data_IF_578960549795
#
_entry.id   IF_578960549795
#
_cell.length_a   1.000
_cell.length_b   1.000
_cell.length_c   1.000
_cell.angle_alpha   90.00
_cell.angle_beta   90.00
_cell.angle_gamma   90.00
#
_symmetry.space_group_name_H-M   'P 1'
#
loop_
_entity.id
_entity.type
_entity.pdbx_description
1 polymer ?
#
# COMPACT_ATOMS: atom_id res chain seq x y z
N UNK A 1 16.64 -22.10 -19.92
CA UNK A 1 15.30 -22.40 -18.30
C UNK A 1 13.74 -22.64 -19.33
N UNK A 2 13.57 -24.14 -19.13
CA UNK A 2 12.03 -24.12 -19.93
C UNK A 2 10.98 -23.41 -19.42
N UNK A 3 9.89 -23.05 -20.23
CA UNK A 3 8.66 -22.02 -19.76
C UNK A 3 7.84 -23.02 -18.78
N UNK A 4 7.58 -23.80 -19.05
CA UNK A 4 7.20 -25.06 -17.86
C UNK A 4 7.70 -24.50 -16.63
N UNK A 5 8.83 -24.78 -16.43
CA UNK A 5 9.76 -24.64 -15.09
C UNK A 5 9.17 -23.58 -14.40
N UNK A 6 9.23 -22.26 -15.24
CA UNK A 6 8.71 -20.93 -15.27
C UNK A 6 7.24 -21.06 -14.63
N UNK A 7 6.49 -21.58 -15.50
CA UNK A 7 4.87 -21.23 -15.19
C UNK A 7 4.62 -22.35 -13.64
N UNK A 8 5.10 -23.24 -13.51
CA UNK A 8 5.11 -24.49 -12.47
C UNK A 8 5.80 -23.25 -10.71
N UNK A 9 6.86 -22.95 -10.87
CA UNK A 9 7.35 -21.66 -10.03
C UNK A 9 6.05 -20.67 -9.97
N UNK A 10 5.64 -20.04 -10.69
CA UNK A 10 4.64 -19.15 -10.72
C UNK A 10 3.65 -19.75 -9.85
N UNK A 11 2.93 -20.78 -10.44
CA UNK A 11 1.93 -21.54 -9.65
C UNK A 11 1.76 -21.45 -8.56
N UNK A 12 3.03 -22.07 -7.89
CA UNK A 12 3.56 -22.44 -6.27
C UNK A 12 3.37 -21.07 -5.92
N UNK A 13 4.64 -19.91 -6.40
CA UNK A 13 4.57 -18.74 -5.58
C UNK A 13 3.00 -18.32 -5.69
N UNK A 14 2.03 -18.26 -6.73
CA UNK A 14 0.73 -17.29 -6.56
C UNK A 14 0.09 -18.14 -5.61
N UNK A 15 -0.10 -19.37 -5.34
CA UNK A 15 -1.01 -20.42 -4.40
C UNK A 15 -0.34 -19.98 -3.12
N UNK A 16 1.04 -19.76 -2.98
CA UNK A 16 1.71 -19.91 -1.58
C UNK A 16 0.78 -18.12 -1.01
N UNK A 17 1.46 -17.04 -1.73
CA UNK A 17 0.65 -15.87 -1.37
C UNK A 17 -0.91 -15.63 -0.91
N UNK A 18 -1.44 -16.42 -2.01
CA UNK A 18 -2.96 -16.65 -1.63
C UNK A 18 -3.36 -17.60 -0.04
N UNK A 19 -2.70 -18.27 0.18
CA UNK A 19 -2.72 -18.84 1.45
C UNK A 19 -2.50 -18.27 2.53
N UNK A 20 -0.93 -17.48 2.06
CA UNK A 20 -0.87 -16.56 3.43
C UNK A 20 -1.80 -15.38 3.20
N UNK A 21 -2.33 -14.69 2.72
CA UNK A 21 -3.39 -14.01 2.44
C UNK A 21 -4.73 -14.03 3.53
N UNK A 22 -5.10 -15.64 2.95
CA UNK A 22 -6.50 -16.25 3.57
C UNK A 22 -6.10 -16.35 5.25
N UNK A 23 -5.18 -16.19 5.61
CA UNK A 23 -4.19 -16.12 7.27
C UNK A 23 -3.49 -18.15 7.50
N UNK A 24 -3.65 -18.69 5.90
CA UNK A 24 -2.73 -20.19 6.49
C UNK A 24 -1.74 -20.23 5.93
N UNK A 25 -0.60 -19.30 6.77
CA UNK A 25 0.58 -18.86 6.77
C UNK A 25 1.56 -20.49 6.89
N UNK A 26 0.69 -21.52 7.27
CA UNK A 26 1.64 -22.95 7.50
C UNK A 26 1.01 -23.78 6.75
N UNK A 27 0.39 -23.10 5.74
CA UNK A 27 0.08 -23.94 4.29
C UNK A 27 1.03 -23.47 3.48
N UNK A 28 0.52 -21.84 3.47
CA UNK A 28 1.97 -20.99 2.33
C UNK A 28 3.30 -21.87 2.74
N UNK A 29 3.74 -21.69 3.39
CA UNK A 29 5.21 -22.47 3.90
C UNK A 29 5.45 -24.04 3.06
N UNK A 30 4.36 -24.86 3.59
CA UNK A 30 4.06 -26.36 2.93
C UNK A 30 4.13 -26.11 1.73
N UNK A 31 3.30 -25.42 0.86
CA UNK A 31 3.52 -25.04 -0.70
C UNK A 31 4.57 -24.53 -1.10
N UNK A 32 5.99 -24.17 -0.63
CA UNK A 32 7.05 -23.61 -1.05
C UNK A 32 8.00 -24.46 -1.13
N UNK A 33 7.33 -25.40 0.43
CA UNK A 33 8.62 -26.95 0.69
C UNK A 33 8.01 -28.06 -0.26
N UNK A 34 6.98 -28.08 -0.82
CA UNK A 34 6.70 -28.92 -2.02
C UNK A 34 7.32 -28.60 -3.38
N UNK A 35 7.14 -27.05 -3.82
CA UNK A 35 8.15 -26.61 -4.47
C UNK A 35 9.54 -26.43 -4.62
N UNK A 36 10.30 -26.31 -3.13
CA UNK A 36 11.58 -26.89 -3.11
C UNK A 36 12.26 -28.58 -3.30
N UNK A 37 11.31 -29.09 -2.90
CA UNK A 37 11.49 -30.35 -3.52
C UNK A 37 11.44 -30.83 -4.79
N UNK A 38 10.55 -30.71 -5.32
CA UNK A 38 10.19 -30.81 -6.93
C UNK A 38 10.82 -29.91 -7.77
N UNK A 39 11.95 -28.95 -7.22
CA UNK A 39 13.16 -28.26 -7.83
C UNK A 39 14.12 -29.14 -7.75
N UNK A 40 14.10 -29.58 -6.61
CA UNK A 40 15.15 -30.77 -6.39
C UNK A 40 15.00 -32.42 -7.03
N UNK A 41 14.11 -32.78 -7.44
CA UNK A 41 13.64 -33.68 -7.81
C UNK A 41 13.65 -33.76 -9.31
N UNK A 42 13.35 -32.72 -10.21
CA UNK A 42 13.50 -32.31 -11.33
C UNK A 42 14.76 -31.69 -12.25
N UNK A 43 15.35 -31.36 -11.20
CA UNK A 43 16.86 -30.75 -11.34
C UNK A 43 16.66 -29.25 -12.10
N UNK A 44 15.86 -28.45 -11.49
CA UNK A 44 15.10 -27.18 -12.22
C UNK A 44 16.65 -26.12 -11.98
N UNK A 45 17.03 -25.34 -12.27
CA UNK A 45 17.85 -24.10 -12.33
C UNK A 45 18.06 -23.80 -11.15
N UNK A 46 18.99 -23.18 -10.69
CA UNK A 46 19.51 -22.70 -9.45
C UNK A 46 18.55 -21.24 -9.37
N UNK A 47 18.33 -20.64 -10.31
CA UNK A 47 17.66 -19.45 -10.06
C UNK A 47 16.27 -19.01 -9.93
N UNK A 48 15.71 -20.38 -10.03
CA UNK A 48 14.44 -20.75 -9.70
C UNK A 48 14.41 -21.43 -8.10
N UNK A 49 15.12 -21.96 -7.68
CA UNK A 49 15.39 -22.52 -6.34
C UNK A 49 15.56 -20.99 -5.48
N UNK A 50 16.30 -20.26 -6.00
CA UNK A 50 16.73 -19.18 -5.56
C UNK A 50 15.87 -18.16 -5.36
N UNK A 51 14.74 -17.96 -6.47
CA UNK A 51 13.43 -17.48 -6.37
C UNK A 51 12.39 -17.64 -5.50
N UNK A 52 12.20 -19.27 -5.00
CA UNK A 52 11.36 -19.89 -4.59
C UNK A 52 11.90 -19.70 -2.90
N UNK A 53 13.28 -20.08 -2.54
CA UNK A 53 13.35 -19.35 -1.24
C UNK A 53 13.41 -17.97 -0.85
N UNK A 54 13.65 -17.28 -1.83
CA UNK A 54 13.69 -15.85 -1.28
C UNK A 54 11.89 -15.26 -0.87
N UNK A 55 10.95 -16.41 -1.36
CA UNK A 55 9.84 -15.90 -1.41
C UNK A 55 9.01 -16.28 0.28
N UNK A 56 9.83 -17.74 0.07
CA UNK A 56 9.86 -18.20 2.08
C UNK A 56 10.24 -17.42 2.52
N UNK A 57 11.23 -16.94 2.45
CA UNK A 57 12.11 -15.75 3.30
C UNK A 57 11.29 -14.64 3.74
N UNK A 58 10.74 -13.87 3.03
CA UNK A 58 9.76 -12.97 3.01
C UNK A 58 8.04 -13.63 4.05
N UNK A 59 7.87 -14.64 3.64
CA UNK A 59 7.11 -14.66 4.89
C UNK A 59 7.48 -15.43 6.01
N UNK A 60 8.43 -16.30 6.28
CA UNK A 60 8.97 -16.41 7.85
C UNK A 60 8.77 -16.02 8.83
N UNK A 61 9.10 -14.34 8.54
CA UNK A 61 8.66 -13.57 9.61
C UNK A 61 7.34 -13.14 10.02
N UNK A 62 6.56 -12.98 9.02
CA UNK A 62 4.60 -13.25 9.48
C UNK A 62 4.19 -14.34 10.53
N UNK A 63 5.42 -15.30 10.56
CA UNK A 63 5.02 -16.73 11.03
C UNK A 63 5.60 -16.70 12.58
N UNK A 64 6.42 -15.72 12.66
CA UNK A 64 6.98 -15.45 13.96
C UNK A 64 8.90 -16.04 13.56
N UNK A 65 9.15 -16.87 12.71
CA UNK A 65 10.41 -17.11 12.35
C UNK A 65 11.65 -16.49 11.55
N UNK A 66 11.69 -15.43 12.09
CA UNK A 66 12.61 -13.92 11.74
C UNK A 66 14.18 -14.80 11.73
N UNK A 67 14.16 -15.76 12.31
CA UNK A 67 15.74 -16.49 12.38
C UNK A 67 15.80 -17.35 10.97
N UNK A 68 14.67 -18.09 10.35
CA UNK A 68 14.72 -19.04 8.84
C UNK A 68 15.07 -17.50 8.25
N UNK A 69 14.47 -16.65 7.97
CA UNK A 69 14.73 -15.38 7.23
C UNK A 69 16.19 -14.59 7.42
N UNK A 70 16.74 -14.51 8.33
CA UNK A 70 18.30 -14.30 8.52
C UNK A 70 19.23 -15.59 8.04
N UNK A 71 18.86 -16.76 8.37
CA UNK A 71 20.03 -17.63 8.00
C UNK A 71 19.74 -17.16 6.30
N UNK A 72 18.76 -17.10 5.72
CA UNK A 72 18.72 -17.18 4.21
C UNK A 72 19.15 -16.15 3.78
N UNK A 73 19.51 -15.06 4.38
CA UNK A 73 20.02 -13.81 3.99
C UNK A 73 21.66 -13.91 4.18
N UNK A 74 21.89 -14.53 5.27
CA UNK A 74 23.31 -15.05 5.43
C UNK A 74 23.55 -15.98 4.31
N UNK A 75 23.10 -17.01 3.76
CA UNK A 75 23.72 -18.15 3.03
C UNK A 75 23.10 -17.74 1.69
N UNK A 76 21.97 -16.69 1.01
CA UNK A 76 21.88 -16.37 -0.53
C UNK A 76 22.69 -15.96 -0.95
N UNK A 77 24.11 -15.51 -0.40
CA UNK A 77 25.46 -14.82 -1.01
C UNK A 77 25.33 -13.73 -1.55
N UNK A 78 23.71 -12.65 -1.52
CA UNK A 78 23.05 -11.41 -1.48
C UNK A 78 23.82 -10.39 -0.68
N UNK A 79 24.37 -9.38 -1.44
CA UNK A 79 25.13 -8.25 -0.63
C UNK A 79 23.98 -7.07 -1.16
N UNK A 80 24.22 -5.96 -0.18
CA UNK A 80 23.79 -5.05 -0.35
C UNK A 80 24.43 -4.38 -1.05
N UNK A 81 25.66 -4.11 -1.51
CA UNK A 81 26.66 -3.45 -2.82
C UNK A 81 26.80 -4.70 -3.68
N UNK A 82 26.61 -5.91 -4.15
CA UNK A 82 26.12 -6.59 -5.55
C UNK A 82 26.38 -5.50 -6.73
N UNK A 83 26.75 -5.62 -8.07
CA UNK A 83 25.64 -5.07 -9.04
C UNK A 83 24.53 -5.54 -9.45
N UNK A 84 23.59 -4.55 -9.23
CA UNK A 84 21.93 -5.18 -9.36
C UNK A 84 21.57 -5.56 -10.89
N UNK A 85 20.82 -6.56 -10.90
CA UNK A 85 20.61 -6.93 -12.13
C UNK A 85 18.68 -7.40 -11.88
N UNK A 86 18.12 -7.14 -12.90
CA UNK A 86 16.56 -7.05 -12.74
C UNK A 86 16.13 -8.64 -12.11
N UNK A 87 16.89 -9.63 -12.53
CA UNK A 87 16.37 -10.88 -12.44
C UNK A 87 16.48 -11.45 -11.34
N UNK A 88 16.85 -10.73 -10.39
CA UNK A 88 17.22 -10.99 -8.98
C UNK A 88 16.60 -10.11 -8.46
N UNK A 89 16.11 -9.13 -8.77
CA UNK A 89 15.73 -7.80 -7.97
C UNK A 89 14.49 -8.20 -6.69
N UNK A 90 13.96 -9.33 -7.06
CA UNK A 90 13.28 -9.60 -6.02
C UNK A 90 13.87 -10.24 -5.02
N UNK A 91 14.89 -10.88 -5.18
CA UNK A 91 15.72 -11.53 -3.94
C UNK A 91 16.20 -10.09 -3.24
N UNK A 92 16.39 -9.01 -4.01
CA UNK A 92 17.07 -8.27 -3.51
C UNK A 92 16.43 -7.25 -2.44
N UNK A 93 15.17 -6.98 -3.06
CA UNK A 93 13.53 -6.90 -2.55
C UNK A 93 13.33 -7.44 -1.00
N UNK A 94 13.77 -8.70 -1.34
CA UNK A 94 13.73 -9.54 -0.09
C UNK A 94 14.55 -9.47 0.93
N UNK A 95 15.83 -9.52 0.79
CA UNK A 95 16.96 -9.04 1.90
C UNK A 95 16.89 -7.78 1.90
N UNK A 96 16.36 -6.90 1.54
CA UNK A 96 15.85 -5.58 2.32
C UNK A 96 14.42 -5.37 3.27
N UNK A 97 13.79 -6.51 3.21
CA UNK A 97 12.59 -7.15 4.32
C UNK A 97 13.35 -7.55 5.22
N UNK A 98 14.25 -8.12 5.07
CA UNK A 98 14.46 -9.02 5.99
C UNK A 98 15.51 -8.55 6.93
N UNK A 99 16.73 -7.35 6.40
CA UNK A 99 17.31 -6.20 6.81
C UNK A 99 16.46 -5.25 7.78
N UNK A 100 15.02 -4.71 7.65
CA UNK A 100 14.58 -4.07 7.79
C UNK A 100 13.98 -4.73 9.50
N UNK A 101 13.45 -6.01 9.25
CA UNK A 101 12.82 -6.52 10.31
C UNK A 101 14.08 -7.25 11.42
N UNK A 102 15.48 -7.33 10.55
CA UNK A 102 17.15 -7.39 11.83
C UNK A 102 16.40 -6.07 12.65
N UNK A 103 16.74 -5.13 11.66
CA UNK A 103 17.29 -3.75 12.42
C UNK A 103 15.77 -3.11 12.93
N UNK A 104 14.33 -3.62 13.31
CA UNK A 104 13.21 -3.58 14.03
C UNK A 104 13.68 -4.52 15.50
N UNK A 105 14.51 -5.56 15.70
CA UNK A 105 14.87 -6.44 16.41
C UNK A 105 15.54 -5.77 17.20
N UNK A 106 17.03 -5.08 16.18
CA UNK A 106 18.65 -4.77 17.28
C UNK A 106 18.50 -3.22 16.35
N UNK A 107 18.06 -2.16 17.01
CA UNK A 107 17.77 -0.82 16.51
C UNK A 107 19.30 -0.19 16.32
N UNK A 108 20.39 -1.08 17.26
CA UNK A 108 21.42 -0.05 16.99
C UNK A 108 22.58 -0.44 16.12
N UNK A 109 21.96 -1.46 15.30
CA UNK A 109 22.90 -2.58 14.15
C UNK A 109 22.54 -1.34 12.91
N UNK A 110 23.53 -1.91 12.11
CA UNK A 110 23.64 -1.56 10.82
C UNK A 110 22.69 -1.99 10.01
N UNK A 111 21.69 -2.75 10.03
CA UNK A 111 20.87 -3.38 9.26
C UNK A 111 20.00 -2.23 8.43
N UNK A 112 19.23 -1.41 9.27
CA UNK A 112 18.27 -0.30 8.57
C UNK A 112 19.11 0.56 7.93
N UNK A 113 20.17 0.98 8.32
CA UNK A 113 21.11 2.02 6.83
C UNK A 113 21.48 1.21 5.34
N UNK A 114 21.89 -0.23 6.00
CA UNK A 114 22.08 -1.07 4.91
C UNK A 114 20.69 -1.12 3.76
N UNK A 115 19.70 -1.75 4.53
CA UNK A 115 18.39 -1.76 4.13
C UNK A 115 17.84 -0.39 3.16
N UNK A 116 18.34 0.85 3.37
CA UNK A 116 17.87 2.06 3.51
C UNK A 116 18.45 2.12 1.71
N UNK A 117 20.40 2.31 1.79
CA UNK A 117 21.34 2.31 0.50
C UNK A 117 21.01 0.90 -0.37
N UNK A 118 20.20 -0.45 0.03
CA UNK A 118 20.16 -0.75 -0.85
C UNK A 118 18.69 -0.52 -1.80
N UNK A 119 17.54 -0.33 -1.02
CA UNK A 119 16.54 0.51 -1.56
C UNK A 119 16.93 2.04 -2.63
N UNK A 120 17.41 2.47 -1.90
CA UNK A 120 18.04 3.68 -2.66
C UNK A 120 18.25 3.19 -4.10
N UNK A 121 19.46 2.32 -4.15
CA UNK A 121 19.73 1.84 -5.20
C UNK A 121 18.92 1.11 -6.53
N UNK A 122 17.83 0.15 -5.46
CA UNK A 122 17.07 -0.06 -6.16
C UNK A 122 15.98 0.83 -6.91
N UNK A 123 15.64 2.36 -6.39
CA UNK A 123 15.05 2.63 -7.10
C UNK A 123 15.74 3.41 -8.18
N UNK A 124 16.88 3.94 -7.60
CA UNK A 124 17.41 4.61 -8.97
C UNK A 124 17.33 3.52 -10.67
N UNK A 125 17.70 2.71 -10.10
CA UNK A 125 17.30 1.05 -11.35
C UNK A 125 16.07 1.10 -12.23
N UNK A 126 15.07 1.09 -10.74
CA UNK A 126 13.54 1.04 -11.35
C UNK A 126 12.93 2.34 -12.07
N UNK A 127 13.24 3.47 -11.35
CA UNK A 127 12.58 4.26 -11.81
C UNK A 127 12.52 4.43 -13.29
N UNK A 128 13.87 4.71 -13.80
CA UNK A 128 14.60 5.19 -15.25
C UNK A 128 13.64 4.45 -16.39
N UNK A 129 13.31 3.51 -15.56
CA UNK A 129 13.04 2.08 -16.32
C UNK A 129 11.69 1.51 -16.63
N UNK A 130 10.73 2.63 -16.08
CA UNK A 130 8.85 2.77 -15.84
C UNK A 130 8.85 1.28 -15.15
N UNK A 131 9.50 0.81 -14.09
CA UNK A 131 8.91 -0.38 -13.40
C UNK A 131 7.88 -0.12 -12.17
N UNK A 132 6.64 0.17 -12.48
CA UNK A 132 6.02 1.10 -11.69
C UNK A 132 5.91 0.16 -10.14
N UNK A 133 5.11 -1.10 -10.84
CA UNK A 133 5.36 -2.07 -9.35
C UNK A 133 6.37 -2.35 -8.12
N UNK A 134 7.73 -2.02 -9.11
CA UNK A 134 8.59 -2.20 -8.35
C UNK A 134 8.99 -1.12 -7.47
N UNK A 135 8.53 -0.12 -8.37
CA UNK A 135 8.49 1.48 -7.58
C UNK A 135 7.89 1.55 -6.34
N UNK A 136 6.83 1.17 -6.61
CA UNK A 136 5.65 1.03 -5.72
C UNK A 136 6.33 -0.09 -3.96
N UNK A 137 7.04 -0.51 -4.52
CA UNK A 137 7.44 -1.97 -3.85
C UNK A 137 8.54 -1.56 -2.93
N UNK A 138 9.82 -0.56 -3.69
CA UNK A 138 10.37 -0.32 -2.62
C UNK A 138 10.77 1.23 -2.24
N UNK A 139 9.30 1.82 -2.57
CA UNK A 139 9.25 3.25 -1.94
C UNK A 139 8.66 2.92 -0.47
N UNK A 140 7.41 1.88 -0.25
CA UNK A 140 6.85 0.81 0.62
C UNK A 140 8.15 0.49 1.66
N UNK A 141 8.98 -0.40 0.80
CA UNK A 141 9.86 -0.88 2.03
C UNK A 141 10.68 0.12 2.71
N UNK A 142 10.99 1.38 1.90
CA UNK A 142 11.65 2.43 2.22
C UNK A 142 11.14 3.69 3.72
N UNK A 143 9.92 3.63 3.37
CA UNK A 143 9.04 4.13 4.38
C UNK A 143 9.23 3.22 5.43
N UNK A 144 8.53 1.71 5.24
CA UNK A 144 9.34 0.89 6.69
C UNK A 144 10.18 0.84 7.43
N UNK A 145 11.42 1.04 6.87
CA UNK A 145 12.38 1.57 7.17
C UNK A 145 13.09 2.77 7.85
N UNK A 146 12.30 3.64 7.01
CA UNK A 146 12.28 5.44 7.54
C UNK A 146 12.02 5.02 8.98
N UNK A 147 10.91 4.49 9.36
CA UNK A 147 9.92 4.75 10.23
C UNK A 147 10.57 3.66 11.50
N UNK A 148 10.88 2.47 11.06
CA UNK A 148 11.87 1.72 11.88
C UNK A 148 13.43 2.52 12.65
N UNK A 149 13.45 3.41 11.94
CA UNK A 149 14.50 4.61 12.58
C UNK A 149 14.43 5.96 13.34
N UNK A 150 12.67 5.57 13.48
CA UNK A 150 11.95 6.98 14.28
C UNK A 150 11.84 8.31 12.85
N UNK A 151 12.47 8.04 12.33
CA UNK A 151 12.62 9.26 11.14
C UNK A 151 11.00 9.50 10.56
N UNK A 152 9.62 10.01 10.77
CA UNK A 152 8.65 10.22 10.68
C UNK A 152 8.18 10.15 9.65
N UNK A 153 8.40 11.37 9.53
CA UNK A 153 8.23 12.82 8.43
C UNK A 153 8.72 12.11 7.49
N UNK A 154 10.09 11.97 7.10
CA UNK A 154 10.91 10.95 6.27
C UNK A 154 9.62 9.61 5.49
N UNK A 155 9.23 8.98 6.43
CA UNK A 155 8.63 7.63 6.18
C UNK A 155 7.34 8.40 5.45
N UNK A 156 6.39 9.38 6.26
CA UNK A 156 5.28 9.64 5.07
C UNK A 156 5.40 10.75 4.19
N UNK A 157 6.66 10.87 3.88
CA UNK A 157 6.65 11.69 2.77
C UNK A 157 7.09 10.50 1.73
N UNK A 158 7.37 9.84 1.98
CA UNK A 158 8.01 8.94 0.92
C UNK A 158 7.24 7.51 0.79
N UNK A 159 6.00 7.29 1.68
CA UNK A 159 4.69 6.46 1.54
C UNK A 159 3.58 7.37 0.42
N UNK A 160 3.50 9.32 0.90
CA UNK A 160 3.24 9.65 -0.10
C UNK A 160 2.56 9.48 -1.48
N UNK A 161 4.40 9.33 -1.92
CA UNK A 161 4.94 9.05 -3.12
C UNK A 161 4.37 7.68 -3.45
N UNK A 162 5.03 6.45 -3.21
CA UNK A 162 4.42 5.57 -3.17
C UNK A 162 2.59 5.31 -3.37
N UNK A 163 1.78 6.29 -2.64
CA UNK A 163 0.44 6.24 -2.78
C UNK A 163 -0.14 6.72 -3.94
N UNK A 164 0.60 7.79 -4.79
CA UNK A 164 0.49 8.73 -5.85
C UNK A 164 0.86 7.71 -6.93
N UNK A 165 1.54 6.74 -6.63
CA UNK A 165 1.65 6.30 -7.70
C UNK A 165 0.90 4.91 -8.00
N UNK A 166 0.57 4.51 -6.75
CA UNK A 166 -0.13 3.30 -6.81
C UNK A 166 -1.58 3.23 -7.21
N UNK A 167 -2.17 4.67 -6.62
CA UNK A 167 -3.66 4.67 -6.48
C UNK A 167 -4.64 4.99 -7.79
N UNK A 168 -3.84 5.52 -9.35
CA UNK A 168 -4.22 5.17 -10.48
C UNK A 168 -4.57 3.59 -10.83
N UNK A 169 -3.75 2.98 -10.49
CA UNK A 169 -3.76 1.50 -10.83
C UNK A 169 -4.20 0.50 -9.92
N UNK A 170 -4.93 1.46 -8.49
CA UNK A 170 -5.14 0.42 -7.69
C UNK A 170 -4.61 -0.47 -6.97
N UNK A 171 -3.80 -0.39 -6.81
CA UNK A 171 -2.83 -1.39 -5.90
C UNK A 171 -3.14 -1.84 -4.25
N UNK A 172 -3.81 -2.42 -4.35
CA UNK A 172 -3.96 -2.74 -2.80
C UNK A 172 -3.13 -3.82 -1.71
N UNK A 173 -3.32 -5.05 -2.60
CA UNK A 173 -2.33 -6.13 -1.63
C UNK A 173 -0.70 -5.81 -1.54
N UNK A 174 -0.28 -5.27 -1.86
CA UNK A 174 1.41 -4.52 -1.66
C UNK A 174 1.38 -3.89 -0.54
N UNK A 175 0.10 -3.00 0.03
CA UNK A 175 0.07 -2.30 1.43
C UNK A 175 -0.32 -3.45 2.14
N UNK A 176 -1.34 -3.57 2.13
CA UNK A 176 -1.93 -5.08 3.00
C UNK A 176 -0.82 -6.33 3.54
N UNK A 177 0.17 -6.74 2.28
CA UNK A 177 1.07 -7.39 2.43
C UNK A 177 2.51 -7.41 3.46
N UNK A 178 2.02 -6.05 3.36
CA UNK A 178 3.35 -4.96 4.48
C UNK A 178 3.01 -5.41 5.80
N UNK A 179 1.66 -5.96 5.88
CA UNK A 179 1.23 -5.77 7.99
C UNK A 179 1.27 -5.01 8.64
N UNK A 180 1.01 -5.09 10.04
CA UNK A 180 0.34 -4.12 10.66
C UNK A 180 2.04 -2.91 10.72
N UNK A 181 3.12 -2.94 10.63
CA UNK A 181 3.85 -1.66 10.53
C UNK A 181 3.38 -0.69 9.26
N UNK A 182 2.90 -1.30 8.20
CA UNK A 182 1.95 -0.28 7.35
C UNK A 182 0.73 0.38 7.57
N UNK A 183 -0.25 -0.66 8.44
CA UNK A 183 -0.96 0.01 8.80
C UNK A 183 -0.85 0.94 9.65
N UNK A 184 0.01 1.16 10.47
CA UNK A 184 0.23 1.97 11.29
C UNK A 184 0.59 3.27 10.73
N UNK A 185 1.37 3.08 9.83
CA UNK A 185 2.09 4.31 8.56
C UNK A 185 0.76 4.93 8.20
N UNK A 186 -0.16 3.87 7.33
CA UNK A 186 -1.42 4.28 7.01
C UNK A 186 -2.24 5.26 7.70
N UNK A 187 -2.84 5.26 8.72
CA UNK A 187 -3.67 5.57 9.73
C UNK A 187 -2.58 6.76 10.03
N UNK A 188 -1.23 6.81 10.30
CA UNK A 188 -0.86 8.55 10.35
C UNK A 188 -0.42 9.33 8.99
N UNK A 189 -0.81 8.99 7.90
CA UNK A 189 -1.06 9.12 6.89
C UNK A 189 -2.33 9.75 6.27
N UNK A 190 -3.47 8.92 6.96
CA UNK A 190 -4.23 9.52 7.05
C UNK A 190 -4.72 10.38 8.09
N UNK A 191 -4.21 10.63 9.19
CA UNK A 191 -4.37 11.75 10.22
C UNK A 191 -3.40 12.84 9.64
N UNK A 192 -2.53 12.86 8.78
CA UNK A 192 -1.95 13.97 7.78
C UNK A 192 -2.70 14.08 6.46
N UNK A 193 -3.52 13.73 6.11
CA UNK A 193 -4.35 14.16 5.05
C UNK A 193 -3.76 13.95 4.00
N UNK A 194 -2.98 12.84 3.63
CA UNK A 194 -2.14 12.42 2.52
C UNK A 194 -3.17 11.63 1.86
N UNK A 195 -3.25 11.54 0.56
CA UNK A 195 -4.22 10.82 0.00
C UNK A 195 -5.27 10.16 0.29
N UNK A 196 -5.76 11.01 1.15
CA UNK A 196 -7.41 10.17 1.94
C UNK A 196 -7.85 9.59 0.93
N UNK A 197 -8.64 9.62 0.50
CA UNK A 197 -9.78 8.65 -0.41
C UNK A 197 -8.88 7.49 -0.51
N UNK A 198 -7.73 7.16 -1.13
CA UNK A 198 -7.24 6.03 -1.66
C UNK A 198 -7.04 4.99 0.11
N UNK A 199 -5.83 5.88 1.00
CA UNK A 199 -5.75 5.78 2.12
C UNK A 199 -6.80 4.82 3.09
N UNK A 200 -8.22 5.71 3.14
CA UNK A 200 -9.33 4.98 3.69
C UNK A 200 -9.72 3.59 2.58
N UNK A 201 -9.46 3.08 1.71
CA UNK A 201 -9.90 2.27 0.48
C UNK A 201 -8.81 1.02 1.06
N UNK A 202 -7.91 1.76 1.44
CA UNK A 202 -6.71 0.70 1.65
C UNK A 202 -6.53 0.07 2.89
N UNK A 203 -7.21 0.75 4.02
CA UNK A 203 -7.47 0.78 5.62
C UNK A 203 -8.75 -0.35 5.58
N UNK A 204 -10.09 0.55 5.12
CA UNK A 204 -11.32 -0.56 4.94
C UNK A 204 -11.09 -1.94 4.60
N UNK A 205 -10.20 -2.17 3.09
CA UNK A 205 -9.44 -3.36 2.28
C UNK A 205 -8.76 -4.52 3.77
N UNK A 206 -8.21 -3.13 4.54
CA UNK A 206 -7.54 -4.40 6.21
C UNK A 206 -8.55 -4.42 6.83
N UNK A 207 -9.80 -4.65 6.76
CA UNK A 207 -10.98 -4.92 7.87
C UNK A 207 -10.64 -3.71 9.00
N UNK A 208 -10.14 -2.67 8.97
CA UNK A 208 -9.84 -1.54 9.59
C UNK A 208 -11.26 -0.90 9.38
N UNK A 209 -11.81 -0.95 10.78
CA UNK A 209 -13.11 0.42 10.76
C UNK A 209 -11.74 1.92 11.30
N UNK A 210 -12.38 2.64 10.32
CA UNK A 210 -11.43 4.04 10.29
C UNK A 210 -12.64 4.20 10.97
N UNK A 211 -13.18 5.09 12.40
CA UNK A 211 -14.01 6.00 12.44
C UNK A 211 -13.84 7.08 11.79
N UNK A 212 -14.24 7.96 11.32
CA UNK A 212 -13.98 9.19 10.80
C UNK A 212 -13.30 9.75 12.21
N UNK A 213 -12.11 10.24 12.37
CA UNK A 213 -12.10 11.45 13.64
C UNK A 213 -13.11 12.56 13.44
N UNK A 214 -13.55 12.77 14.26
CA UNK A 214 -14.66 14.14 14.68
C UNK A 214 -14.44 15.14 13.60
N UNK A 215 -12.90 15.32 13.83
CA UNK A 215 -12.44 16.52 13.16
C UNK A 215 -12.62 16.79 11.09
N UNK A 216 -13.21 15.66 10.98
CA UNK A 216 -13.42 15.59 9.30
C UNK A 216 -14.63 16.31 9.18
N UNK A 217 -15.70 16.43 9.96
CA UNK A 217 -16.79 16.77 10.12
C UNK A 217 -16.72 18.49 9.61
N UNK A 218 -15.56 19.17 10.42
CA UNK A 218 -15.08 20.57 10.44
C UNK A 218 -14.33 21.50 8.86
N UNK A 219 -13.10 20.02 8.70
CA UNK A 219 -12.18 20.34 7.35
C UNK A 219 -13.32 19.86 6.43
N UNK A 220 -14.06 19.44 5.68
CA UNK A 220 -14.92 18.97 5.13
C UNK A 220 -16.24 20.51 4.65
N UNK A 221 -16.61 20.86 5.65
CA UNK A 221 -17.32 21.79 6.05
C UNK A 221 -16.83 23.34 5.45
N UNK A 222 -15.39 23.61 6.41
CA UNK A 222 -14.53 24.42 5.74
C UNK A 222 -14.28 24.61 4.29
N UNK A 223 -13.86 23.61 3.52
CA UNK A 223 -13.46 23.20 2.21
C UNK A 223 -15.03 23.59 1.13
N UNK A 224 -15.83 24.05 1.80
CA UNK A 224 -16.83 24.75 1.19
C UNK A 224 -17.50 25.67 1.64
N UNK A 225 -17.44 26.78 0.28
CA UNK A 225 -17.85 28.24 0.50
C UNK A 225 -19.18 27.88 1.31
N UNK A 226 -20.00 29.15 2.01
CA UNK A 226 -20.73 28.96 2.64
C UNK A 226 -22.24 29.40 1.79
N UNK A 227 -21.67 29.66 0.64
CA UNK A 227 -23.11 29.27 -0.68
C UNK A 227 -23.02 27.36 -0.90
N UNK A 228 -22.04 26.93 -1.27
CA UNK A 228 -22.02 25.60 -1.60
C UNK A 228 -22.50 24.91 -0.23
N UNK A 229 -22.18 25.48 1.17
CA UNK A 229 -23.00 24.62 1.99
C UNK A 229 -24.56 24.92 2.39
N UNK A 230 -25.43 26.13 2.01
CA UNK A 230 -26.33 26.53 2.13
C UNK A 230 -27.27 25.53 0.50
N UNK A 231 -26.51 25.28 -0.44
CA UNK A 231 -26.62 24.39 -1.47
C UNK A 231 -27.12 22.70 -1.25
N UNK A 232 -25.96 22.64 -0.14
CA UNK A 232 -25.63 21.63 -0.01
C UNK A 232 -26.74 21.12 1.04
N UNK A 233 -27.07 21.60 1.68
CA UNK A 233 -28.69 21.54 3.33
C UNK A 233 -29.55 21.16 1.77
N UNK A 234 -29.88 21.60 1.12
CA UNK A 234 -30.95 22.27 0.62
C UNK A 234 -31.03 20.55 -0.50
N UNK A 235 -29.98 20.06 -0.73
CA UNK A 235 -29.60 18.94 -1.68
C UNK A 235 -30.04 17.48 -0.95
N UNK A 236 -29.64 17.70 0.37
CA UNK A 236 -29.64 16.62 1.89
C UNK A 236 -30.71 16.42 2.03
N UNK A 237 -32.16 17.94 2.01
CA UNK A 237 -33.36 17.67 1.82
C UNK A 237 -34.22 17.29 1.11
N UNK A 238 -33.61 16.95 -0.40
CA UNK A 238 -34.22 16.18 -1.50
C UNK A 238 -34.85 17.41 -2.43
N UNK A 239 -34.13 18.63 -2.39
CA UNK A 239 -34.79 19.92 -3.00
C UNK A 239 -33.96 19.64 -4.88
N UNK A 240 -34.80 19.57 -5.86
CA UNK A 240 -34.50 20.08 -6.94
C UNK A 240 -33.70 20.98 -7.35
N UNK A 241 -32.47 21.28 -8.48
CA UNK A 241 -32.21 22.22 -8.58
C UNK A 241 -32.78 23.03 -8.83
N UNK A 242 -34.43 23.31 -9.18
CA UNK A 242 -35.09 24.46 -9.34
C UNK A 242 -35.76 25.16 -8.25
N UNK A 243 -36.32 23.76 -7.25
CA UNK A 243 -36.22 24.62 -5.45
C UNK A 243 -35.33 25.40 -5.47
N UNK A 244 -33.88 24.29 -5.30
CA UNK A 244 -33.04 25.45 -4.86
C UNK A 244 -32.64 26.83 -5.23
N UNK A 245 -32.85 26.99 -6.72
CA UNK A 245 -32.56 28.21 -7.62
C UNK A 245 -33.89 29.18 -6.82
N UNK A 246 -34.70 28.82 -6.85
CA UNK A 246 -35.79 29.93 -6.43
C UNK A 246 -35.77 29.65 -4.96
N UNK A 247 -35.40 28.84 -4.00
CA UNK A 247 -34.87 29.17 -2.68
C UNK A 247 -33.67 30.10 -2.20
N UNK A 248 -32.80 30.45 -2.89
CA UNK A 248 -31.69 30.26 -3.35
C UNK A 248 -31.24 31.99 -4.16
N UNK A 249 -32.69 32.34 -4.65
CA UNK A 249 -32.15 33.75 -5.79
C UNK A 249 -31.37 33.28 -6.37
N UNK A 250 -31.11 32.45 -7.27
CA UNK A 250 -30.14 31.95 -8.23
C UNK A 250 -30.75 31.59 -9.34
N UNK A 251 -29.83 31.06 -10.45
CA UNK A 251 -29.64 30.78 -12.05
C UNK A 251 -30.15 29.00 -11.57
N UNK A 252 -30.76 28.22 -12.09
CA UNK A 252 -30.32 27.19 -12.37
C UNK A 252 -28.99 26.65 -12.42
N UNK A 253 -28.24 27.22 -13.42
CA UNK A 253 -27.22 26.86 -14.17
C UNK A 253 -26.15 27.22 -12.98
N UNK A 254 -26.12 28.43 -12.44
CA UNK A 254 -25.35 28.61 -11.13
C UNK A 254 -25.38 27.32 -10.15
N UNK A 255 -26.93 26.78 -9.73
CA UNK A 255 -26.74 25.47 -9.18
C UNK A 255 -26.09 24.59 -9.40
N UNK A 256 -26.95 24.09 -10.66
CA UNK A 256 -25.95 23.32 -11.54
C UNK A 256 -24.20 23.24 -10.84
N UNK A 257 -23.49 24.70 -11.59
CA UNK A 257 -22.12 24.72 -10.82
C UNK A 257 -21.80 24.32 -9.78
N UNK A 258 -22.44 24.74 -8.91
CA UNK A 258 -22.78 24.73 -7.39
C UNK A 258 -22.49 22.90 -6.50
N UNK A 259 -23.62 22.23 -7.46
CA UNK A 259 -23.39 21.23 -7.53
C UNK A 259 -22.12 20.23 -7.75
N UNK A 260 -21.46 20.65 -9.15
CA UNK A 260 -20.16 20.31 -9.70
C UNK A 260 -19.05 20.53 -8.82
N UNK A 261 -19.22 21.56 -8.30
CA UNK A 261 -17.72 21.74 -7.58
C UNK A 261 -18.22 21.17 -6.14
N UNK A 262 -19.64 21.02 -5.48
CA UNK A 262 -19.03 20.13 -4.08
C UNK A 262 -19.07 18.76 -4.70
N UNK A 263 -19.80 18.41 -5.60
CA UNK A 263 -19.10 17.00 -5.72
C UNK A 263 -17.61 16.43 -6.37
N UNK A 264 -16.82 17.06 -6.66
CA UNK A 264 -15.56 18.11 -7.02
C UNK A 264 -14.87 17.72 -5.55
N UNK A 265 -14.93 18.49 -4.82
CA UNK A 265 -14.42 18.68 -3.58
C UNK A 265 -15.07 17.40 -2.95
N UNK A 266 -16.07 16.82 -2.63
CA UNK A 266 -16.32 15.65 -1.68
C UNK A 266 -15.86 14.81 -2.40
N UNK A 267 -14.92 14.61 -3.51
CA UNK A 267 -14.26 13.79 -4.45
C UNK A 267 -15.61 12.10 -4.54
N UNK A 268 -16.81 13.01 -5.39
CA UNK A 268 -17.80 11.87 -5.53
C UNK A 268 -18.20 12.36 -6.77
N UNK A 269 -18.73 11.53 -7.40
CA UNK A 269 -19.33 11.23 -8.94
C UNK A 269 -20.66 11.33 -9.46
N UNK A 270 -21.39 11.41 -8.21
CA UNK A 270 -22.90 11.61 -8.82
C UNK A 270 -23.77 12.27 -7.38
N UNK A 271 -24.76 13.40 -7.40
CA UNK A 271 -25.49 13.93 -6.24
C UNK A 271 -25.65 12.84 -5.28
N UNK A 272 -26.55 11.69 -5.59
CA UNK A 272 -26.68 10.73 -4.49
C UNK A 272 -25.92 10.64 -3.74
N UNK A 273 -24.55 10.06 -4.19
CA UNK A 273 -23.20 10.02 -3.72
C UNK A 273 -22.88 10.87 -2.53
N UNK A 274 -22.68 12.61 -3.19
CA UNK A 274 -22.79 13.43 -1.96
C UNK A 274 -23.63 13.76 -0.95
N UNK A 275 -25.19 13.16 -1.32
CA UNK A 275 -26.16 13.38 0.06
C UNK A 275 -25.72 12.56 0.73
N UNK A 276 -25.39 11.04 0.60
CA UNK A 276 -24.89 9.98 0.95
C UNK A 276 -23.53 9.82 2.33
N UNK A 277 -23.12 10.68 1.43
CA UNK A 277 -21.37 10.85 2.22
C UNK A 277 -21.38 11.80 2.97
N UNK A 278 -22.37 13.20 2.82
CA UNK A 278 -22.64 14.09 3.87
C UNK A 278 -23.65 13.61 4.83
N UNK A 279 -24.43 12.49 4.73
CA UNK A 279 -25.58 12.14 5.54
C UNK A 279 -24.31 11.13 6.75
N UNK A 280 -23.12 9.97 5.87
CA UNK A 280 -22.15 9.45 6.80
C UNK A 280 -21.37 10.39 7.80
N UNK A 281 -21.30 11.20 7.19
CA UNK A 281 -19.81 12.36 7.67
C UNK A 281 -20.35 13.17 8.74
N UNK A 282 -21.96 13.03 8.92
CA UNK A 282 -22.77 14.31 9.87
C UNK A 282 -21.79 16.09 9.51
N UNK A 283 -21.79 16.54 8.23
CA UNK A 283 -20.62 17.13 7.81
C UNK A 283 -21.76 19.38 7.89
N UNK A 284 -22.78 18.97 8.28
CA UNK A 284 -23.81 20.02 8.21
C UNK A 284 -24.44 19.97 9.35
N UNK A 285 -24.08 19.63 10.48
CA UNK A 285 -23.71 20.32 12.03
C UNK A 285 -22.86 20.50 12.46
#
# INVERSE_FOLDING_TARGET
MTAEAEMIMRGYLVLSRLQQACGQGTKALQTLDAFARLCRQRGFAPALRACGAAVRAQMEPAQGNLAAAIRWAETSGLSARDALSYPHEREYLTLARVRIAQGQAQPMGSFLPEALALLERLLSDAEPKARMSSVIEILLLRALALQAQGKQDEALRTLGRALAVAEPEGYIRLFLDAGAPMLLLLRQAYAHQITLGYVLTLLEAAGQQVRPAQHHSSVLGELLTEREREVLRLLVDGASNREIADHLVLSINTVKKHVFNICSKLNVQSRTHAIAKVRTLNILE
#
